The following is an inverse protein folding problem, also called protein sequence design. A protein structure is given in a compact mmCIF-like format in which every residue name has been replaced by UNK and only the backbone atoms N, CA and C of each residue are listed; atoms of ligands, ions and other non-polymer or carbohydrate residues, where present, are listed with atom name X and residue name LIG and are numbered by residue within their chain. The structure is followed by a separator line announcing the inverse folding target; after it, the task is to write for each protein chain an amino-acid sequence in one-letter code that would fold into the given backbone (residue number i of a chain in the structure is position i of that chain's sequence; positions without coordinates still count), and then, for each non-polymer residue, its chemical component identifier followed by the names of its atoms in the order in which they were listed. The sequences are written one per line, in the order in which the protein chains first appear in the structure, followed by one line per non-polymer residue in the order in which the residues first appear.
data_IF_400178823106
#
_entry.id   IF_400178823106
#
_cell.length_a   1.000
_cell.length_b   1.000
_cell.length_c   1.000
_cell.angle_alpha   90.00
_cell.angle_beta   90.00
_cell.angle_gamma   90.00
#
_symmetry.space_group_name_H-M   'P 1'
#
loop_
_entity.id
_entity.type
_entity.pdbx_description
1 polymer ?
#
# COMPACT_ATOMS: atom_id res chain seq x y z
N UNK A 1 30.51 9.46 14.16
CA UNK A 1 28.98 9.13 14.22
C UNK A 1 28.95 8.12 14.81
N UNK A 2 27.96 7.59 15.90
CA UNK A 2 27.52 6.38 16.34
C UNK A 2 26.73 5.65 14.68
N UNK A 3 26.90 4.71 14.42
CA UNK A 3 25.75 3.71 13.65
C UNK A 3 24.73 3.36 14.68
N UNK A 4 23.31 3.36 14.02
CA UNK A 4 22.13 3.06 13.99
C UNK A 4 21.53 1.92 13.29
N UNK A 5 21.37 1.23 13.72
CA UNK A 5 20.68 -0.05 12.93
C UNK A 5 18.87 0.04 13.85
N UNK A 6 18.20 -0.65 12.39
CA UNK A 6 16.90 -0.51 12.33
C UNK A 6 16.43 -1.61 12.82
N UNK A 7 15.85 -2.06 13.80
CA UNK A 7 15.57 -3.45 14.13
C UNK A 7 14.33 -4.08 14.23
N UNK A 8 13.20 -3.28 13.85
CA UNK A 8 11.59 -3.54 13.51
C UNK A 8 10.48 -2.35 13.41
N UNK A 9 10.18 -2.17 11.86
CA UNK A 9 9.09 -1.74 11.34
C UNK A 9 7.99 -1.98 12.47
N UNK A 10 6.91 -1.05 12.73
CA UNK A 10 5.81 -1.29 13.65
C UNK A 10 4.73 -1.19 12.67
N UNK A 11 5.10 -0.92 11.42
CA UNK A 11 3.69 -1.10 10.16
C UNK A 11 3.84 -2.58 9.01
N UNK A 12 3.29 -3.05 9.99
CA UNK A 12 3.36 -4.71 9.72
C UNK A 12 1.77 -5.38 8.87
N UNK A 13 1.18 -4.58 9.01
CA UNK A 13 -0.13 -4.81 8.16
C UNK A 13 -0.71 -3.92 7.60
N UNK A 14 -1.49 -3.62 6.55
CA UNK A 14 -1.91 -3.12 5.57
C UNK A 14 -2.93 -1.96 5.79
N UNK A 15 -3.83 -2.78 6.60
CA UNK A 15 -5.16 -2.58 7.76
C UNK A 15 -4.58 -1.23 8.38
N UNK A 16 -3.22 -1.11 9.11
CA UNK A 16 -2.87 0.10 10.35
C UNK A 16 -3.01 1.29 8.98
N UNK A 17 -3.00 1.25 7.84
CA UNK A 17 -3.00 2.54 6.86
C UNK A 17 -3.90 3.18 6.69
N UNK A 18 -3.97 4.23 6.70
CA UNK A 18 -4.69 5.47 5.94
C UNK A 18 -4.57 6.68 5.21
N UNK A 19 -4.45 6.59 4.13
CA UNK A 19 -4.11 7.90 3.27
C UNK A 19 -5.16 8.83 2.98
N UNK A 20 -4.59 10.01 3.04
CA UNK A 20 -5.80 11.16 2.29
C UNK A 20 -6.35 11.45 1.32
N UNK A 21 -5.02 11.36 0.49
CA UNK A 21 -5.67 10.08 -1.23
C UNK A 21 -4.67 9.12 -1.55
N UNK A 22 -5.19 8.77 -2.69
CA UNK A 22 -4.41 7.57 -3.17
C UNK A 22 -4.99 7.80 -4.76
N UNK A 23 -3.84 7.90 -5.54
CA UNK A 23 -4.01 7.09 -6.97
C UNK A 23 -5.13 6.35 -7.16
N UNK A 24 -5.63 6.47 -7.94
CA UNK A 24 -6.91 5.37 -8.06
C UNK A 24 -5.93 4.23 -9.67
N UNK A 25 -6.38 3.24 -9.26
CA UNK A 25 -5.91 2.05 -10.16
C UNK A 25 -6.99 2.17 -11.92
N UNK A 26 -5.99 1.11 -13.09
CA UNK A 26 -7.16 1.27 -13.68
C UNK A 26 -7.99 -0.20 -13.95
N UNK A 27 -8.88 -0.23 -15.21
CA UNK A 27 -9.26 -1.36 -15.22
C UNK A 27 -8.97 -1.68 -16.58
N UNK A 28 -8.39 -2.87 -16.76
CA UNK A 28 -8.26 -3.49 -18.10
C UNK A 28 -9.17 -3.75 -18.62
N UNK A 29 -8.78 -3.87 -20.63
CA UNK A 29 -9.98 -4.19 -21.31
C UNK A 29 -10.69 -5.44 -21.15
N UNK A 30 -11.67 -5.71 -21.29
CA UNK A 30 -12.32 -7.03 -21.13
C UNK A 30 -11.54 -8.36 -22.60
N UNK A 31 -11.14 -9.07 -21.96
CA UNK A 31 -10.53 -10.36 -22.81
C UNK A 31 -11.77 -11.47 -23.03
N UNK A 32 -12.34 -11.64 -23.93
CA UNK A 32 -13.64 -13.28 -24.27
C UNK A 32 -12.69 -14.34 -23.73
N UNK A 33 -13.71 -14.94 -22.79
CA UNK A 33 -12.64 -16.17 -22.29
C UNK A 33 -13.59 -17.15 -23.12
N UNK A 34 -15.16 -16.93 -23.69
CA UNK A 34 -15.79 -17.52 -24.18
C UNK A 34 -16.92 -16.85 -24.78
N UNK A 35 -16.93 -16.76 -26.15
CA UNK A 35 -17.54 -16.12 -26.84
C UNK A 35 -18.37 -16.78 -27.70
N UNK A 36 -19.74 -17.52 -28.14
CA UNK A 36 -20.38 -17.93 -28.67
C UNK A 36 -21.58 -17.11 -29.28
N UNK A 37 -21.59 -16.36 -29.08
CA UNK A 37 -22.44 -14.90 -30.11
C UNK A 37 -21.58 -13.72 -30.12
N UNK A 38 -22.06 -12.50 -30.99
CA UNK A 38 -21.49 -11.96 -31.72
C UNK A 38 -21.04 -10.46 -30.73
N UNK A 39 -22.25 -10.61 -29.66
CA UNK A 39 -21.96 -8.97 -28.34
C UNK A 39 -20.54 -9.31 -28.07
N UNK A 40 -20.39 -7.65 -27.32
CA UNK A 40 -19.27 -7.36 -26.90
C UNK A 40 -19.33 -6.99 -25.59
N UNK A 41 -18.34 -7.14 -24.31
CA UNK A 41 -18.62 -6.36 -23.32
C UNK A 41 -17.34 -5.47 -23.07
N UNK A 42 -17.36 -4.54 -22.40
CA UNK A 42 -16.32 -3.15 -22.48
C UNK A 42 -16.14 -3.18 -20.79
N UNK A 43 -14.80 -3.59 -20.18
CA UNK A 43 -14.50 -3.00 -18.55
C UNK A 43 -14.13 -1.79 -18.83
N UNK A 44 -14.70 -0.87 -17.78
CA UNK A 44 -14.33 0.83 -17.40
C UNK A 44 -13.82 1.10 -15.58
N UNK A 45 -13.26 1.95 -16.05
CA UNK A 45 -13.95 2.31 -14.35
C UNK A 45 -12.08 3.02 -13.87
N UNK A 46 -12.40 3.90 -12.76
CA UNK A 46 -10.96 4.13 -11.62
C UNK A 46 -11.06 2.98 -10.51
N UNK A 47 -10.06 2.22 -10.71
CA UNK A 47 -10.40 1.27 -9.68
C UNK A 47 -9.66 1.43 -8.17
N UNK A 48 -10.67 0.88 -6.92
CA UNK A 48 -10.51 1.95 -5.62
C UNK A 48 -10.15 1.14 -4.40
N UNK A 49 -10.01 -0.67 -5.09
CA UNK A 49 -9.28 -1.93 -4.54
C UNK A 49 -7.89 -1.75 -4.18
N UNK A 50 -7.40 -2.16 -3.00
CA UNK A 50 -6.45 -2.83 -2.62
C UNK A 50 -5.91 -3.56 -3.00
N UNK A 51 -5.79 -4.96 -3.08
CA UNK A 51 -5.39 -5.58 -4.41
C UNK A 51 -5.72 -5.57 -5.91
N UNK A 52 -4.92 -6.80 -6.64
CA UNK A 52 -4.77 -6.89 -7.60
C UNK A 52 -6.14 -7.57 -8.16
N UNK A 53 -7.19 -7.64 -9.12
CA UNK A 53 -8.29 -8.75 -9.24
C UNK A 53 -8.77 -8.99 -10.14
N UNK A 54 -9.15 -10.03 -10.27
CA UNK A 54 -9.36 -10.53 -12.09
C UNK A 54 -11.39 -10.55 -12.19
N UNK A 55 -11.61 -9.58 -12.66
CA UNK A 55 -13.31 -9.44 -13.15
C UNK A 55 -13.31 -10.53 -13.59
N UNK A 56 -14.60 -11.25 -13.66
CA UNK A 56 -15.11 -12.23 -14.57
C UNK A 56 -16.72 -11.86 -14.39
N UNK A 57 -17.41 -11.95 -16.04
CA UNK A 57 -18.83 -11.43 -15.82
C UNK A 57 -19.33 -12.42 -16.87
N UNK A 58 -20.52 -13.17 -16.86
CA UNK A 58 -20.83 -14.17 -17.52
C UNK A 58 -22.02 -14.12 -17.54
N UNK A 59 -22.28 -14.58 -19.20
CA UNK A 59 -24.35 -14.04 -19.11
C UNK A 59 -25.31 -15.69 -18.62
N UNK A 60 -25.73 -15.09 -18.07
CA UNK A 60 -26.86 -16.20 -17.10
C UNK A 60 -28.29 -16.69 -18.23
N UNK A 61 -28.65 -15.54 -18.99
CA UNK A 61 -29.37 -15.51 -19.56
C UNK A 61 -29.70 -14.85 -20.83
N UNK A 62 -30.08 -15.28 -22.12
CA UNK A 62 -29.28 -14.71 -23.72
C UNK A 62 -30.13 -13.86 -23.78
N UNK A 63 -29.99 -13.28 -24.86
CA UNK A 63 -30.71 -12.20 -25.61
C UNK A 63 -29.94 -10.86 -26.03
N UNK A 64 -30.22 -9.63 -26.29
CA UNK A 64 -29.98 -8.87 -26.73
C UNK A 64 -29.77 -7.46 -25.37
N UNK A 65 -29.12 -6.82 -25.28
CA UNK A 65 -28.48 -5.94 -24.69
C UNK A 65 -30.27 -5.02 -24.14
N UNK A 66 -30.17 -5.32 -22.91
CA UNK A 66 -31.44 -5.01 -21.71
C UNK A 66 -32.13 -6.17 -21.75
N UNK A 67 -31.93 -7.02 -22.17
CA UNK A 67 -33.13 -8.14 -22.04
C UNK A 67 -32.05 -9.20 -21.63
N UNK A 68 -30.72 -9.44 -21.93
CA UNK A 68 -29.91 -10.20 -21.51
C UNK A 68 -29.72 -10.37 -19.91
N UNK A 69 -29.22 -11.58 -18.75
CA UNK A 69 -28.93 -11.56 -18.02
C UNK A 69 -27.46 -11.74 -17.70
N UNK A 70 -26.34 -11.09 -16.46
CA UNK A 70 -25.38 -11.41 -16.02
C UNK A 70 -25.21 -11.14 -14.64
N UNK A 71 -24.16 -11.98 -13.98
CA UNK A 71 -23.90 -12.16 -13.54
C UNK A 71 -22.01 -12.06 -13.32
N UNK A 72 -21.48 -11.67 -11.90
CA UNK A 72 -20.01 -11.79 -12.18
C UNK A 72 -19.18 -11.99 -10.78
N UNK A 73 -18.54 -12.23 -10.93
CA UNK A 73 -17.28 -12.33 -9.68
C UNK A 73 -15.89 -11.66 -9.55
N UNK A 74 -15.07 -11.59 -9.07
CA UNK A 74 -13.38 -11.48 -8.48
C UNK A 74 -13.05 -12.37 -8.66
N UNK A 75 -11.46 -12.23 -8.02
CA UNK A 75 -10.77 -13.68 -7.86
C UNK A 75 -10.89 -13.71 -5.95
N UNK A 76 -11.05 -12.44 -5.53
CA UNK A 76 -11.34 -12.79 -3.93
C UNK A 76 -12.50 -13.20 -3.68
N UNK A 77 -13.51 -13.25 -4.30
CA UNK A 77 -14.87 -14.47 -4.31
C UNK A 77 -14.81 -15.88 -4.19
N UNK A 78 -15.17 -16.23 -3.05
CA UNK A 78 -14.89 -17.49 -3.16
C UNK A 78 -15.26 -18.51 -4.17
N UNK A 79 -14.42 -19.96 -4.42
CA UNK A 79 -15.13 -20.42 -5.79
C UNK A 79 -16.01 -20.50 -5.50
N UNK A 80 -16.74 -21.15 -6.83
CA UNK A 80 -18.31 -21.46 -6.66
C UNK A 80 -19.32 -20.25 -6.54
N UNK A 81 -18.55 -19.22 -5.94
CA UNK A 81 -19.43 -17.97 -5.58
C UNK A 81 -19.75 -17.11 -6.65
N UNK A 82 -20.80 -16.05 -6.50
CA UNK A 82 -21.05 -14.62 -7.38
C UNK A 82 -20.97 -13.54 -6.45
N UNK A 83 -20.30 -12.60 -6.82
CA UNK A 83 -20.77 -11.25 -6.36
C UNK A 83 -22.16 -10.71 -6.43
N UNK A 84 -22.77 -10.88 -7.87
CA UNK A 84 -24.26 -10.44 -8.03
C UNK A 84 -24.58 -11.58 -9.21
N UNK A 85 -25.74 -11.60 -9.44
CA UNK A 85 -26.77 -11.97 -9.96
C UNK A 85 -27.66 -11.84 -10.90
N UNK A 86 -28.56 -11.81 -12.07
CA UNK A 86 -29.65 -11.60 -12.33
C UNK A 86 -29.68 -10.46 -13.15
N UNK A 87 -28.45 -9.31 -13.16
CA UNK A 87 -28.00 -8.21 -13.93
C UNK A 87 -28.86 -8.13 -15.03
N UNK A 88 -29.46 -6.85 -15.47
CA UNK A 88 -29.58 -6.25 -16.73
C UNK A 88 -28.25 -6.08 -17.52
N UNK A 89 -27.85 -6.78 -18.65
CA UNK A 89 -27.11 -5.87 -19.72
C UNK A 89 -27.57 -4.79 -20.22
N UNK A 90 -26.76 -3.59 -20.29
CA UNK A 90 -26.89 -1.87 -20.51
C UNK A 90 -26.34 -1.54 -21.65
N UNK A 91 -26.30 -0.84 -22.05
CA UNK A 91 -25.72 -0.11 -23.23
C UNK A 91 -24.75 1.37 -22.18
N UNK A 92 -25.06 1.59 -21.31
CA UNK A 92 -24.60 2.23 -20.08
C UNK A 92 -23.72 1.66 -18.97
N UNK A 93 -22.69 2.23 -18.88
CA UNK A 93 -22.35 1.82 -17.46
C UNK A 93 -23.29 1.23 -16.13
N UNK A 94 -22.81 0.02 -16.21
CA UNK A 94 -23.08 -1.05 -15.22
C UNK A 94 -22.25 -0.58 -13.75
N UNK A 95 -22.87 -0.66 -12.56
CA UNK A 95 -21.10 -0.42 -11.64
C UNK A 95 -21.63 -2.12 -10.93
N UNK A 96 -20.16 -2.34 -10.44
CA UNK A 96 -20.03 -3.50 -9.88
C UNK A 96 -19.26 -3.10 -8.81
N UNK A 97 -18.44 -3.51 -8.52
CA UNK A 97 -17.90 -2.64 -6.92
C UNK A 97 -16.66 -2.09 -7.30
N UNK A 98 -15.79 -1.27 -6.17
CA UNK A 98 -14.28 -0.33 -6.32
C UNK A 98 -13.91 0.30 -7.21
N UNK A 99 -14.90 0.51 -8.19
CA UNK A 99 -14.81 1.29 -9.17
C UNK A 99 -15.39 1.12 -10.35
N UNK A 100 -15.10 -0.18 -10.69
CA UNK A 100 -15.33 -1.26 -11.64
C UNK A 100 -16.58 -1.13 -12.28
N UNK A 101 -16.40 -0.98 -13.70
CA UNK A 101 -17.84 -0.98 -14.62
C UNK A 101 -17.73 -1.67 -15.62
N UNK A 102 -18.95 -1.92 -16.12
CA UNK A 102 -19.37 -2.67 -17.33
C UNK A 102 -20.03 -2.29 -18.24
N UNK A 103 -19.97 -2.55 -19.61
CA UNK A 103 -21.33 -1.98 -20.26
C UNK A 103 -21.24 -3.12 -21.51
N UNK A 104 -22.26 -3.46 -22.20
CA UNK A 104 -22.73 -4.48 -23.07
C UNK A 104 -22.79 -3.37 -24.80
N UNK A 105 -22.48 -4.22 -25.90
CA UNK A 105 -22.82 -3.63 -27.18
C UNK A 105 -23.17 -4.98 -27.56
N UNK A 106 -24.33 -5.16 -28.14
CA UNK A 106 -24.99 -5.57 -28.83
C UNK A 106 -23.77 -6.12 -30.61
N UNK A 107 -23.60 -7.08 -31.01
CA UNK A 107 -23.27 -7.87 -32.24
C UNK A 107 -24.43 -7.52 -33.31
N UNK A 108 -23.96 -7.96 -34.69
CA UNK A 108 -24.81 -8.13 -35.78
C UNK A 108 -25.77 -8.64 -35.53
N UNK A 109 -25.61 -9.75 -34.85
CA UNK A 109 -27.33 -11.27 -34.57
C UNK A 109 -27.19 -11.25 -33.48
N UNK A 110 -28.44 -11.74 -33.68
CA UNK A 110 -29.22 -11.60 -32.63
C UNK A 110 -29.93 -13.45 -32.00
N UNK A 111 -29.64 -13.50 -31.31
CA UNK A 111 -29.22 -12.94 -29.35
C UNK A 111 -27.86 -12.60 -30.06
N UNK A 112 -27.59 -11.04 -29.00
CA UNK A 112 -26.09 -10.81 -29.55
C UNK A 112 -25.80 -11.33 -28.22
N UNK A 113 -25.99 -12.01 -27.05
CA UNK A 113 -25.51 -13.07 -26.15
C UNK A 113 -25.98 -14.19 -25.82
N UNK A 114 -25.24 -15.28 -25.82
CA UNK A 114 -25.99 -16.76 -25.52
C UNK A 114 -25.44 -17.05 -23.97
N UNK A 115 -26.25 -17.82 -23.68
CA UNK A 115 -25.33 -18.30 -22.10
C UNK A 115 -24.44 -18.85 -22.03
N UNK A 116 -23.26 -18.60 -21.27
CA UNK A 116 -22.33 -18.87 -20.79
C UNK A 116 -21.04 -18.21 -21.66
N UNK A 117 -21.45 -17.26 -22.28
CA UNK A 117 -20.44 -16.14 -22.68
C UNK A 117 -19.81 -15.62 -21.68
N UNK A 118 -18.74 -15.64 -21.94
CA UNK A 118 -17.28 -14.96 -20.21
C UNK A 118 -16.49 -13.96 -20.77
N UNK A 119 -16.55 -12.94 -19.96
CA UNK A 119 -15.05 -11.91 -20.35
C UNK A 119 -14.27 -11.93 -18.90
N UNK A 120 -13.33 -11.36 -19.18
CA UNK A 120 -12.45 -11.11 -17.76
C UNK A 120 -11.62 -10.16 -18.11
N UNK A 121 -11.43 -9.23 -17.26
CA UNK A 121 -10.20 -8.14 -17.18
C UNK A 121 -9.96 -8.04 -15.87
N UNK A 122 -8.56 -7.36 -15.56
CA UNK A 122 -7.99 -6.97 -14.63
C UNK A 122 -7.84 -5.78 -14.02
N UNK A 123 -7.99 -5.47 -13.10
CA UNK A 123 -8.05 -4.42 -11.90
C UNK A 123 -6.66 -4.36 -11.13
N UNK A 124 -6.23 -3.35 -11.30
CA UNK A 124 -4.64 -3.30 -10.69
C UNK A 124 -4.53 -1.77 -10.05
N UNK A 125 -3.95 -2.06 -9.09
CA UNK A 125 -3.78 -0.46 -8.28
C UNK A 125 -1.89 -0.58 -8.19
N UNK A 126 -1.55 -0.45 -8.63
CA UNK A 126 0.38 -0.37 -8.46
C UNK A 126 0.74 0.44 -7.73
N UNK A 127 0.40 2.09 -7.18
CA UNK A 127 -0.15 2.67 -6.00
C UNK A 127 -0.45 2.31 -4.81
N UNK A 128 -0.36 1.65 -4.33
CA UNK A 128 -1.88 0.93 -3.15
C UNK A 128 -0.68 1.88 -1.60
N UNK A 129 -1.28 1.86 -0.90
CA UNK A 129 -1.14 2.20 0.48
C UNK A 129 0.03 1.19 1.01
N UNK A 130 -0.16 -0.12 0.41
CA UNK A 130 0.15 -1.36 0.93
C UNK A 130 1.89 -0.96 0.53
N UNK A 131 2.30 -0.57 -0.59
CA UNK A 131 3.31 -0.29 -0.45
C UNK A 131 4.49 -0.02 0.04
N UNK A 132 4.25 0.59 0.92
CA UNK A 132 4.70 1.79 1.87
C UNK A 132 5.69 0.53 2.89
N UNK A 133 5.58 -0.57 2.40
CA UNK A 133 5.95 -2.08 4.01
C UNK A 133 6.03 -2.84 3.31
N UNK A 134 6.20 -2.93 1.75
CA UNK A 134 6.45 -4.54 1.30
C UNK A 134 8.01 -4.58 0.71
N UNK A 135 8.99 -4.01 1.52
CA UNK A 135 10.64 -3.64 1.81
C UNK A 135 10.99 -3.38 0.16
N UNK A 136 9.88 -3.22 -0.56
CA UNK A 136 10.46 -2.87 -2.27
C UNK A 136 10.67 -1.61 -2.72
N UNK A 137 12.10 -0.97 -2.40
CA UNK A 137 12.10 0.14 -3.20
C UNK A 137 11.38 0.64 -4.30
N UNK A 138 11.23 -0.18 -5.25
CA UNK A 138 10.84 -0.15 -6.48
C UNK A 138 9.41 0.07 -6.34
N UNK A 139 8.37 -0.63 -5.66
CA UNK A 139 7.16 0.09 -5.29
C UNK A 139 7.23 1.04 -4.74
N UNK A 140 5.81 2.12 -4.79
CA UNK A 140 5.92 3.37 -4.49
C UNK A 140 4.10 3.76 -3.97
N UNK A 141 3.67 3.98 -3.24
CA UNK A 141 2.34 4.22 -3.10
C UNK A 141 2.57 5.96 -3.59
N UNK A 142 1.35 6.14 -4.12
CA UNK A 142 1.65 7.65 -5.00
C UNK A 142 -0.38 8.51 -4.20
N UNK A 143 -0.24 9.47 -3.96
CA UNK A 143 -1.53 10.23 -3.65
C UNK A 143 -2.06 10.54 -5.05
N UNK A 144 -3.07 11.05 -4.78
CA UNK A 144 -4.08 11.25 -6.28
C UNK A 144 -3.37 12.61 -6.85
N UNK A 145 -4.09 12.86 -7.89
CA UNK A 145 -3.48 13.64 -9.07
C UNK A 145 -4.21 15.35 -9.44
N UNK A 146 -4.53 16.00 -8.57
CA UNK A 146 -3.89 16.74 -8.01
C UNK A 146 -3.93 15.79 -6.46
N UNK A 147 -2.42 16.30 -5.59
CA UNK A 147 -2.76 15.88 -4.20
C UNK A 147 -3.06 17.11 -3.15
N UNK A 148 -4.31 16.34 -1.90
CA UNK A 148 -4.75 17.13 -1.44
C UNK A 148 -3.95 18.23 -0.33
N UNK A 149 -4.41 19.44 -0.08
CA UNK A 149 -3.41 19.87 0.65
C UNK A 149 -4.73 20.47 2.26
N UNK A 150 -3.75 19.82 3.30
CA UNK A 150 -3.05 19.15 3.79
C UNK A 150 -2.93 18.15 3.07
N UNK A 151 -1.91 16.90 2.57
CA UNK A 151 -2.06 15.60 2.03
C UNK A 151 -1.43 14.92 3.64
N UNK A 152 -1.76 14.09 4.25
CA UNK A 152 -1.49 12.89 5.44
C UNK A 152 -1.41 11.47 4.75
N UNK A 153 -0.57 11.20 5.54
CA UNK A 153 -0.82 9.23 5.68
C UNK A 153 -0.86 8.71 7.43
N UNK A 154 -1.78 8.76 7.78
CA UNK A 154 -1.90 8.11 8.68
C UNK A 154 -2.13 6.82 9.15
N UNK A 155 -2.06 6.08 10.66
CA UNK A 155 -1.26 4.85 11.29
C UNK A 155 -2.34 4.62 12.21
N UNK A 156 -3.13 3.79 12.41
CA UNK A 156 -3.89 3.37 13.38
C UNK A 156 -3.14 1.65 14.19
N UNK A 157 -2.66 1.90 15.07
CA UNK A 157 -1.72 0.70 15.59
C UNK A 157 -2.55 -0.36 15.94
N UNK A 158 -4.03 0.04 16.39
CA UNK A 158 -4.72 -0.71 17.50
C UNK A 158 -5.15 -0.52 18.92
N UNK A 159 -3.42 -0.24 19.33
CA UNK A 159 -2.99 -0.52 20.69
C UNK A 159 -1.48 0.88 20.60
N UNK A 160 -1.23 1.13 22.08
CA UNK A 160 -0.20 1.76 21.78
C UNK A 160 1.47 1.49 21.47
N UNK A 161 2.41 2.73 20.59
CA UNK A 161 3.23 1.99 20.34
C UNK A 161 4.43 3.03 20.79
N UNK A 162 5.26 2.73 20.90
CA UNK A 162 6.43 3.84 21.27
C UNK A 162 7.47 3.60 20.44
N UNK A 163 7.32 4.29 19.25
CA UNK A 163 8.81 4.23 17.98
C UNK A 163 9.69 5.48 18.86
N UNK A 164 10.94 4.97 18.33
CA UNK A 164 12.35 5.80 18.37
C UNK A 164 12.20 6.94 16.89
N UNK A 165 11.96 6.29 15.95
CA UNK A 165 12.13 7.03 14.69
C UNK A 165 11.48 6.66 13.23
N UNK A 166 11.11 8.03 12.99
CA UNK A 166 10.10 7.78 11.84
C UNK A 166 11.69 7.85 10.88
N UNK A 167 11.12 7.60 9.46
CA UNK A 167 12.14 7.18 8.00
C UNK A 167 10.33 6.77 6.91
N UNK A 168 11.11 8.22 5.79
CA UNK A 168 10.60 8.04 4.54
C UNK A 168 11.04 7.81 3.54
N UNK A 169 11.71 6.97 2.84
CA UNK A 169 12.61 6.39 1.76
C UNK A 169 11.93 7.16 0.51
N UNK A 170 12.55 7.38 -0.17
CA UNK A 170 12.53 7.62 -1.96
C UNK A 170 11.27 8.35 -2.19
N UNK A 171 10.99 9.83 -1.48
CA UNK A 171 9.90 10.28 -1.26
C UNK A 171 10.16 11.96 -2.24
N UNK A 172 9.06 12.03 -2.90
CA UNK A 172 8.87 13.11 -4.07
C UNK A 172 8.42 14.57 -3.53
N UNK A 173 8.28 14.57 -1.65
CA UNK A 173 7.60 15.89 -0.93
C UNK A 173 8.40 16.91 -1.43
N UNK A 174 7.59 18.34 -2.10
CA UNK A 174 8.87 19.70 -2.47
C UNK A 174 9.51 19.81 -0.89
N UNK A 175 10.41 21.03 -1.60
CA UNK A 175 11.45 21.08 -0.10
C UNK A 175 10.45 22.38 0.46
N UNK A 176 9.75 23.11 -0.53
CA UNK A 176 8.66 23.85 0.15
C UNK A 176 8.01 23.58 1.47
N UNK A 177 7.67 22.15 1.13
CA UNK A 177 6.52 21.79 2.03
C UNK A 177 6.90 21.21 3.73
N UNK A 178 5.96 21.91 4.55
CA UNK A 178 5.94 22.02 6.10
C UNK A 178 5.53 20.26 6.53
N UNK A 179 6.59 19.68 6.78
CA UNK A 179 6.83 18.08 6.64
C UNK A 179 6.04 17.91 8.50
N UNK A 180 5.41 17.00 8.74
CA UNK A 180 5.33 17.07 10.37
C UNK A 180 4.56 15.30 11.13
N UNK A 181 5.77 15.03 11.79
CA UNK A 181 5.07 13.64 12.54
C UNK A 181 4.19 14.02 12.79
N UNK A 182 2.75 13.38 13.57
CA UNK A 182 1.97 13.40 14.77
C UNK A 182 1.74 12.38 15.28
N UNK A 183 0.92 12.39 16.78
CA UNK A 183 0.93 11.33 17.16
C UNK A 183 -0.36 11.62 18.74
N UNK A 184 -1.05 11.08 18.62
CA UNK A 184 -1.81 10.78 19.43
C UNK A 184 -3.01 9.66 20.15
N UNK A 185 -3.55 9.62 21.54
CA UNK A 185 -4.48 8.44 21.87
C UNK A 185 -5.55 8.27 20.92
N UNK A 186 -6.42 9.23 20.51
CA UNK A 186 -7.29 9.44 19.51
C UNK A 186 -6.99 9.77 18.03
N UNK A 187 -7.43 9.61 17.07
CA UNK A 187 -6.90 10.14 15.52
C UNK A 187 -7.71 11.66 15.21
N UNK A 188 -8.31 12.55 16.43
CA UNK A 188 -8.29 13.66 16.18
C UNK A 188 -7.03 14.71 16.36
N UNK A 189 -6.63 15.21 14.92
CA UNK A 189 -5.40 16.15 14.76
C UNK A 189 -5.58 17.21 14.92
N UNK A 190 -6.97 17.66 15.25
CA UNK A 190 -6.88 19.38 15.50
C UNK A 190 -5.53 19.73 16.60
N UNK A 191 -5.57 19.12 17.68
CA UNK A 191 -4.74 19.18 18.67
C UNK A 191 -3.80 17.60 19.02
N UNK A 192 -2.90 17.61 18.57
CA UNK A 192 -2.05 16.29 18.53
C UNK A 192 -1.51 15.91 19.84
N UNK A 193 -1.28 14.68 20.48
CA UNK A 193 -0.45 15.37 22.26
C UNK A 193 1.18 15.37 21.18
N UNK A 194 1.28 14.86 20.51
CA UNK A 194 3.05 15.32 19.48
C UNK A 194 2.90 15.92 18.31
N UNK A 195 3.54 16.75 17.85
CA UNK A 195 3.56 17.52 16.52
C UNK A 195 4.99 17.78 16.50
N UNK A 196 6.04 16.80 15.41
CA UNK A 196 7.16 17.10 15.70
C UNK A 196 7.37 17.58 13.86
N UNK A 197 8.46 18.78 13.29
CA UNK A 197 8.42 18.86 12.39
C UNK A 197 9.57 18.14 11.78
N UNK A 198 9.34 17.98 10.82
CA UNK A 198 10.27 17.00 9.75
C UNK A 198 11.23 17.89 9.07
N UNK A 199 12.38 17.50 9.08
CA UNK A 199 13.57 18.92 8.66
C UNK A 199 13.52 17.76 6.92
N UNK A 200 13.69 18.25 5.85
CA UNK A 200 13.47 18.11 4.62
C UNK A 200 14.45 17.85 4.64
N UNK A 201 14.88 16.70 3.61
CA UNK A 201 15.87 15.83 2.86
C UNK A 201 15.71 15.39 1.53
N UNK A 202 16.30 15.45 0.55
CA UNK A 202 16.18 15.02 -0.70
C UNK A 202 16.16 13.45 -0.55
N UNK A 203 15.08 12.86 -1.32
CA UNK A 203 15.67 11.17 -0.88
C UNK A 203 15.25 10.87 0.07
N UNK A 204 15.82 11.45 1.11
CA UNK A 204 15.22 10.15 2.77
C UNK A 204 14.66 11.06 3.77
N UNK A 205 14.06 10.87 4.46
CA UNK A 205 13.59 11.72 5.37
C UNK A 205 14.21 10.38 6.92
N UNK A 206 14.67 10.96 8.01
CA UNK A 206 15.15 11.03 9.24
C UNK A 206 14.73 11.18 10.01
N UNK A 207 13.98 11.15 10.86
CA UNK A 207 13.85 11.89 12.37
C UNK A 207 14.17 11.09 13.36
N UNK A 208 14.67 11.49 14.42
CA UNK A 208 14.68 10.76 15.24
C UNK A 208 13.37 11.40 16.41
N UNK A 209 12.15 10.57 17.14
CA UNK A 209 11.46 10.97 17.79
C UNK A 209 12.29 11.47 19.47
N UNK A 210 12.08 13.13 19.46
CA UNK A 210 12.41 13.49 21.10
C UNK A 210 11.95 13.48 21.95
N UNK A 211 10.58 13.84 21.77
CA UNK A 211 9.41 14.46 22.62
C UNK A 211 8.85 13.16 23.41
N UNK A 212 8.62 13.03 24.58
CA UNK A 212 7.98 12.42 25.65
C UNK A 212 6.21 12.74 25.85
N UNK A 213 5.79 12.78 26.14
CA UNK A 213 5.50 10.89 26.22
C UNK A 213 5.55 10.31 23.84
N UNK A 214 5.72 9.16 24.13
CA UNK A 214 5.91 8.60 22.80
C UNK A 214 4.80 7.48 22.43
N UNK A 215 3.95 7.10 23.22
CA UNK A 215 3.02 5.86 23.55
C UNK A 215 1.76 6.43 23.18
N UNK A 216 1.55 6.35 21.82
CA UNK A 216 0.46 7.02 21.00
C UNK A 216 0.13 5.76 20.40
N UNK A 217 -1.46 5.38 19.83
CA UNK A 217 -2.46 4.46 19.16
C UNK A 217 -2.36 5.29 17.79
N UNK A 218 -2.58 6.40 17.50
CA UNK A 218 -2.46 6.88 15.89
C UNK A 218 -1.32 7.67 15.66
N UNK A 219 -1.08 7.13 14.92
CA UNK A 219 0.52 8.46 14.18
C UNK A 219 0.21 8.86 12.81
N UNK A 220 0.85 9.74 12.19
CA UNK A 220 0.55 10.43 11.12
C UNK A 220 1.63 11.25 10.72
N UNK A 221 2.14 10.85 9.44
CA UNK A 221 2.88 12.22 8.76
C UNK A 221 1.84 13.37 8.00
N UNK A 222 1.86 14.22 8.14
CA UNK A 222 1.43 15.45 7.63
C UNK A 222 2.19 16.22 6.83
N UNK A 223 1.84 16.53 5.34
CA UNK A 223 2.70 17.57 4.19
C UNK A 223 1.80 18.59 3.77
N UNK A 224 2.11 19.55 4.04
CA UNK A 224 1.46 21.04 4.05
C UNK A 224 1.96 21.52 3.22
N UNK A 225 1.19 22.70 2.38
CA UNK A 225 1.96 22.80 1.20
C UNK A 225 2.94 22.47 0.48
N UNK A 226 2.44 21.10 -0.03
CA UNK A 226 2.70 20.07 -1.17
C UNK A 226 1.72 20.00 -2.16
N UNK A 227 0.90 20.45 -2.06
CA UNK A 227 -0.21 20.43 -3.58
C UNK A 227 0.23 21.67 -4.60
N UNK A 228 0.08 22.00 -5.56
CA UNK A 228 0.81 22.38 -6.42
C UNK A 228 2.32 22.36 -6.26
N UNK A 229 3.05 22.08 -6.02
CA UNK A 229 4.50 21.92 -6.39
C UNK A 229 4.73 20.47 -7.34
N UNK A 230 4.14 19.52 -6.54
CA UNK A 230 4.08 18.08 -7.61
C UNK A 230 3.08 17.91 -8.09
N UNK A 231 2.78 17.26 -8.95
CA UNK A 231 1.83 16.43 -9.46
C UNK A 231 1.04 15.32 -8.70
N UNK A 232 1.88 14.93 -7.84
CA UNK A 232 1.12 13.83 -6.89
C UNK A 232 2.70 13.74 -6.17
N UNK A 233 2.21 13.05 -4.48
CA UNK A 233 2.84 12.80 -3.78
C UNK A 233 3.49 11.48 -3.97
N UNK A 234 4.56 10.79 -3.67
CA UNK A 234 5.18 9.41 -4.00
C UNK A 234 5.93 9.38 -2.63
N UNK A 235 5.86 8.18 -1.98
CA UNK A 235 6.47 7.48 -0.82
C UNK A 235 6.92 5.73 -1.41
N UNK A 236 8.15 5.67 -1.37
CA UNK A 236 8.50 4.34 -1.62
C UNK A 236 8.15 3.47 -0.48
N UNK A 237 8.70 4.32 0.89
CA UNK A 237 8.65 3.02 2.25
C UNK A 237 8.76 3.97 3.31
N UNK A 238 7.94 3.94 4.45
CA UNK A 238 8.24 4.45 5.53
C UNK A 238 8.35 3.19 6.79
N UNK A 239 9.95 3.72 7.62
CA UNK A 239 9.55 2.82 8.59
C UNK A 239 9.10 4.03 9.95
N UNK A 240 8.80 3.18 10.90
CA UNK A 240 8.33 4.22 11.95
C UNK A 240 8.37 2.71 13.12
N UNK A 241 9.40 2.83 14.40
CA UNK A 241 10.10 1.94 14.69
C UNK A 241 11.14 2.11 15.70
N UNK A 242 11.73 1.39 16.14
CA UNK A 242 12.78 1.38 17.04
C UNK A 242 13.68 1.23 16.22
N UNK A 243 15.18 1.96 16.44
CA UNK A 243 16.65 1.86 16.98
C UNK A 243 17.25 1.45 17.41
N UNK A 244 18.76 0.60 17.58
CA UNK A 244 19.87 0.34 18.27
C UNK A 244 21.03 1.04 17.60
N UNK A 245 21.39 1.96 19.02
CA UNK A 245 22.76 2.48 18.53
C UNK A 245 23.76 1.84 19.72
N UNK A 246 24.79 0.65 18.76
CA UNK A 246 26.04 0.13 19.84
C UNK A 246 26.65 1.45 20.62
N UNK A 247 26.85 0.86 21.75
CA UNK A 247 27.34 1.94 22.74
C UNK A 247 28.88 1.60 22.29
N UNK A 248 29.55 0.76 21.59
CA UNK A 248 31.09 0.28 21.65
C UNK A 248 31.23 0.43 19.89
N UNK A 249 32.28 1.13 19.71
CA UNK A 249 32.65 1.39 18.50
C UNK A 249 33.71 0.35 18.13
N UNK A 250 33.47 -1.27 17.74
CA UNK A 250 34.26 -1.95 17.31
C UNK A 250 35.11 -1.48 15.98
N UNK A 251 36.23 -1.17 16.06
CA UNK A 251 37.00 -0.95 15.31
C UNK A 251 37.98 -2.20 15.27
N UNK A 252 37.39 -3.14 13.86
CA UNK A 252 38.24 -3.69 13.11
C UNK A 252 39.89 -3.76 13.15
N UNK A 253 40.45 -4.46 13.69
CA UNK A 253 41.96 -4.21 13.85
C UNK A 253 42.77 -4.72 15.26
N UNK A 254 42.08 -4.65 16.60
CA UNK A 254 42.89 -5.24 17.31
C UNK A 254 42.31 -6.08 18.59
N UNK A 255 42.15 -7.24 18.55
CA UNK A 255 41.66 -8.57 19.86
C UNK A 255 43.08 -7.83 20.51
N UNK A 256 43.56 -6.72 20.70
CA UNK A 256 44.18 -6.75 22.12
C UNK A 256 43.88 -6.83 23.30
N UNK A 257 43.63 -8.45 23.48
CA UNK A 257 43.13 -9.50 24.67
C UNK A 257 43.28 -11.02 24.06
N UNK A 258 44.59 -11.05 23.51
CA UNK A 258 45.44 -12.44 23.97
C UNK A 258 45.91 -12.46 25.13
N UNK A 259 44.78 -12.22 25.66
CA UNK A 259 45.45 -12.54 27.48
C UNK A 259 45.66 -14.04 27.59
N UNK A 260 46.88 -14.62 27.51
CA UNK A 260 46.96 -15.61 27.43
C UNK A 260 46.64 -16.61 28.68
N UNK A 261 45.13 -17.16 28.17
CA UNK A 261 44.65 -18.41 29.82
C UNK A 261 45.56 -19.46 29.60
N UNK A 262 46.48 -19.49 30.06
CA UNK A 262 47.78 -20.06 31.00
C UNK A 262 47.44 -19.53 32.36
N UNK A 263 46.43 -19.83 33.21
CA UNK A 263 46.73 -21.31 33.28
C UNK A 263 45.65 -21.72 34.48
N UNK A 264 45.31 -23.61 34.29
CA UNK A 264 44.12 -23.68 35.91
C UNK A 264 43.04 -23.84 35.05
N UNK A 265 42.91 -25.38 34.95
CA UNK A 265 41.33 -25.86 34.83
C UNK A 265 40.32 -25.32 34.18
N UNK A 266 40.11 -26.86 33.14
CA UNK A 266 39.08 -27.23 32.65
C UNK A 266 38.27 -26.27 31.51
N UNK A 267 38.59 -26.59 30.38
CA UNK A 267 38.02 -25.95 28.80
C UNK A 267 36.87 -26.58 28.52
N UNK A 268 35.97 -25.65 28.32
CA UNK A 268 35.00 -26.22 27.09
C UNK A 268 35.57 -25.15 26.06
N UNK A 269 35.79 -26.38 24.86
CA UNK A 269 35.71 -25.40 23.44
C UNK A 269 34.30 -25.16 23.17
N UNK A 270 34.32 -23.74 22.43
CA UNK A 270 33.55 -22.89 22.24
C UNK A 270 34.10 -22.79 20.41
N UNK A 271 34.28 -23.14 19.29
CA UNK A 271 34.36 -23.23 18.24
C UNK A 271 33.74 -22.13 17.84
N UNK A 272 34.37 -20.81 17.58
CA UNK A 272 33.46 -19.48 16.54
C UNK A 272 33.96 -20.54 15.13
N UNK A 273 32.29 -20.34 14.25
CA UNK A 273 33.11 -20.35 12.64
C UNK A 273 33.37 -19.55 12.04
N UNK A 274 34.04 -19.00 11.45
CA UNK A 274 34.29 -18.15 11.07
C UNK A 274 33.87 -18.43 9.10
N UNK A 275 32.62 -18.07 9.07
CA UNK A 275 32.05 -17.88 7.64
C UNK A 275 33.09 -16.92 6.53
N UNK A 276 33.71 -17.46 5.95
CA UNK A 276 34.31 -16.62 4.31
C UNK A 276 32.95 -15.95 3.88
#
# INVERSE_FOLDING_TARGET
MGHRFMYRNLIDDETLITAASVEKGFVGAGVPRVAGAGGSMVFSGAYTGEDQEVYSAEIEAPGDVGSARFRWRKTSTPAGGWEASNIPTALTDVALDAGVKVRFVDGADSPAFARGDRWQATANRFYSPRRIYDLDPATKMRSASPPEDPWSLALDFGQKKSPDVFIAHLHNFPPGANLRIQAGPSGDWRAPALDERLTWRSGTLIHYLAATPRSYRHWRLLAEGAAGQAACLEVSEIYLGGFFEPADHFWFGNVVGEESLEEGGARKIWRSVRCC
#
